data_IF_832695784569
#
_entry.id   IF_832695784569
#
_cell.length_a   1.000
_cell.length_b   1.000
_cell.length_c   1.000
_cell.angle_alpha   90.00
_cell.angle_beta   90.00
_cell.angle_gamma   90.00
#
_symmetry.space_group_name_H-M   'P 1'
#
loop_
_entity.id
_entity.type
_entity.pdbx_description
1 polymer ?
#
# COMPACT_ATOMS: atom_id res chain seq x y z
N UNK A 1 13.33 -23.76 -8.47
CA UNK A 1 13.93 -23.77 -9.64
C UNK A 1 14.67 -24.78 -10.26
N UNK A 2 15.31 -24.83 -11.34
CA UNK A 2 16.11 -25.96 -12.01
C UNK A 2 17.67 -25.65 -11.36
N UNK A 3 18.07 -24.72 -10.88
CA UNK A 3 19.24 -24.06 -9.74
C UNK A 3 19.09 -24.97 -8.71
N UNK A 4 18.20 -25.51 -8.05
CA UNK A 4 18.14 -25.99 -6.46
C UNK A 4 17.73 -24.74 -5.58
N UNK A 5 17.65 -23.61 -5.83
CA UNK A 5 17.01 -22.59 -5.25
C UNK A 5 14.92 -22.59 -5.17
N UNK A 6 14.57 -22.35 -4.20
CA UNK A 6 13.18 -22.54 -3.91
C UNK A 6 12.86 -21.24 -4.45
N UNK A 7 12.02 -21.42 -4.96
CA UNK A 7 10.69 -20.36 -5.96
C UNK A 7 9.81 -20.01 -5.18
N UNK A 8 8.85 -20.69 -4.21
CA UNK A 8 7.82 -20.37 -3.54
C UNK A 8 7.90 -20.97 -2.09
N UNK A 9 8.10 -20.04 -1.01
CA UNK A 9 8.19 -20.89 -0.01
C UNK A 9 7.00 -20.45 0.91
N UNK A 10 6.17 -21.64 2.05
CA UNK A 10 5.18 -21.69 2.01
C UNK A 10 5.40 -22.37 3.51
N UNK A 11 4.79 -20.76 4.45
CA UNK A 11 4.80 -21.52 5.98
C UNK A 11 3.35 -21.07 6.30
N UNK A 12 3.01 -21.67 7.64
CA UNK A 12 1.61 -21.88 8.52
C UNK A 12 2.05 -21.47 9.80
N UNK A 13 0.99 -20.70 10.04
CA UNK A 13 0.89 -20.09 11.71
C UNK A 13 0.44 -20.75 12.64
N UNK A 14 -1.20 -21.21 12.33
CA UNK A 14 -2.08 -21.43 12.55
C UNK A 14 -2.81 -22.61 10.99
N UNK A 15 -3.33 -23.52 11.34
CA UNK A 15 -4.22 -24.32 10.47
C UNK A 15 -4.97 -23.76 9.53
N UNK A 16 -5.37 -23.44 8.57
CA UNK A 16 -5.62 -22.95 7.25
C UNK A 16 -5.00 -21.24 7.03
N UNK A 17 -4.35 -21.08 8.17
CA UNK A 17 -3.19 -19.46 7.32
C UNK A 17 -2.08 -19.81 6.88
N UNK A 18 -2.01 -19.25 5.87
CA UNK A 18 -0.73 -19.96 5.15
C UNK A 18 0.17 -18.57 4.69
N UNK A 19 1.26 -18.26 4.70
CA UNK A 19 2.17 -17.23 4.59
C UNK A 19 3.18 -17.94 2.86
N UNK A 20 2.99 -16.95 2.11
CA UNK A 20 3.42 -17.43 1.07
C UNK A 20 4.28 -16.44 0.92
N UNK A 21 6.39 -16.88 0.48
CA UNK A 21 7.13 -15.99 0.43
C UNK A 21 7.44 -16.46 -1.31
N UNK A 22 7.92 -15.66 -2.43
CA UNK A 22 8.33 -15.68 -3.67
C UNK A 22 10.17 -15.20 -3.69
N UNK A 23 10.61 -16.16 -4.35
CA UNK A 23 12.47 -15.94 -4.49
C UNK A 23 12.45 -16.29 -5.64
N UNK A 24 13.79 -15.10 -5.55
CA UNK A 24 14.22 -15.39 -7.59
C UNK A 24 15.23 -16.57 -7.44
N UNK A 25 15.37 -16.66 -8.36
CA UNK A 25 16.22 -17.31 -8.83
C UNK A 25 17.71 -16.83 -9.41
N UNK A 26 18.70 -16.52 -8.27
CA UNK A 26 19.84 -15.72 -8.42
C UNK A 26 20.60 -16.60 -6.64
N UNK A 27 22.31 -15.99 -6.87
CA UNK A 27 22.74 -17.04 -6.57
C UNK A 27 23.59 -15.84 -5.62
N UNK A 28 23.25 -14.64 -6.14
CA UNK A 28 24.24 -13.59 -5.35
C UNK A 28 23.08 -12.61 -4.03
N UNK A 29 22.81 -13.53 -3.37
CA UNK A 29 21.99 -12.61 -2.13
C UNK A 29 22.72 -11.60 -1.85
N UNK A 30 22.74 -10.45 -1.92
CA UNK A 30 23.59 -8.98 -1.79
C UNK A 30 22.75 -8.77 -0.59
N UNK A 31 23.34 -7.98 0.37
CA UNK A 31 22.60 -7.31 1.59
C UNK A 31 21.22 -6.54 0.97
N UNK A 32 21.65 -5.47 0.08
CA UNK A 32 20.22 -4.86 -0.37
C UNK A 32 20.05 -5.53 -1.56
N UNK A 33 19.81 -6.71 -1.11
CA UNK A 33 18.33 -8.03 -2.27
C UNK A 33 18.93 -8.88 -1.76
N UNK A 34 17.55 -9.21 -1.09
CA UNK A 34 17.13 -10.23 -0.48
C UNK A 34 16.78 -11.53 -1.80
N UNK A 35 16.17 -11.45 -2.67
CA UNK A 35 15.45 -11.56 -4.03
C UNK A 35 14.60 -12.43 -3.47
N UNK A 36 13.71 -11.31 -2.83
CA UNK A 36 12.27 -11.36 -2.53
C UNK A 36 11.62 -10.57 -3.69
N UNK A 37 10.80 -12.00 -3.99
CA UNK A 37 9.70 -11.31 -5.77
C UNK A 37 8.26 -10.97 -4.88
N UNK A 38 8.10 -11.24 -3.95
CA UNK A 38 6.77 -11.15 -3.01
C UNK A 38 6.64 -11.74 -2.04
N UNK A 39 5.95 -10.98 -0.96
CA UNK A 39 5.24 -11.49 0.23
C UNK A 39 3.65 -11.45 0.66
N UNK A 40 3.32 -12.60 0.65
CA UNK A 40 1.57 -12.75 1.17
C UNK A 40 1.13 -13.69 2.05
N UNK A 41 0.33 -12.49 2.88
CA UNK A 41 -0.07 -13.01 4.12
C UNK A 41 -1.37 -13.73 4.19
N UNK A 42 -1.84 -14.20 5.44
CA UNK A 42 -2.93 -15.06 5.24
C UNK A 42 -4.20 -13.51 5.90
N UNK A 43 -3.71 -12.73 6.09
CA UNK A 43 -4.10 -11.59 6.85
C UNK A 43 -4.61 -10.75 5.46
N UNK A 44 -4.59 -11.12 4.47
CA UNK A 44 -4.79 -10.44 3.08
C UNK A 44 -3.48 -9.01 2.90
N UNK A 45 -2.43 -8.76 3.32
CA UNK A 45 -1.24 -7.73 2.73
C UNK A 45 -0.60 -9.11 2.04
N UNK A 46 -0.68 -8.19 0.66
CA UNK A 46 0.94 -8.62 0.29
C UNK A 46 1.68 -7.74 -0.41
N UNK A 47 2.96 -7.97 -0.64
CA UNK A 47 3.62 -6.83 -1.30
C UNK A 47 4.38 -7.69 -2.40
N UNK A 48 4.72 -7.06 -3.71
CA UNK A 48 5.59 -7.53 -5.02
C UNK A 48 6.43 -6.66 -5.09
N UNK A 49 7.81 -6.48 -5.92
CA UNK A 49 8.60 -5.98 -5.94
C UNK A 49 9.09 -6.60 -7.54
N UNK A 50 9.83 -5.53 -8.49
CA UNK A 50 10.37 -5.80 -9.55
C UNK A 50 12.05 -6.23 -9.26
N UNK A 51 12.14 -7.02 -10.15
CA UNK A 51 13.41 -8.10 -9.97
C UNK A 51 14.68 -7.13 -10.36
N UNK A 52 14.27 -6.05 -11.39
CA UNK A 52 15.96 -5.43 -11.57
C UNK A 52 16.23 -3.85 -10.68
N UNK A 53 15.00 -3.71 -10.04
CA UNK A 53 15.22 -2.55 -8.90
C UNK A 53 15.09 -2.55 -7.17
N UNK A 54 14.05 -3.99 -7.46
CA UNK A 54 13.73 -4.38 -5.98
C UNK A 54 12.39 -3.13 -5.24
N UNK A 55 12.10 -2.49 -5.96
CA UNK A 55 11.04 -1.28 -5.90
C UNK A 55 10.05 -1.83 -6.04
N UNK A 56 8.79 -1.46 -5.81
CA UNK A 56 7.52 -1.91 -5.64
C UNK A 56 6.68 -1.77 -6.50
N UNK A 57 6.34 -3.04 -6.62
CA UNK A 57 5.53 -3.46 -8.13
C UNK A 57 3.78 -3.42 -7.91
N UNK A 58 3.95 -4.13 -6.66
CA UNK A 58 2.47 -4.00 -6.18
C UNK A 58 2.14 -4.25 -4.58
N UNK A 59 0.83 -3.45 -4.07
CA UNK A 59 0.97 -3.76 -2.43
C UNK A 59 -0.57 -3.93 -1.83
N UNK A 60 -1.20 -5.25 -1.87
CA UNK A 60 -2.33 -5.68 -1.18
C UNK A 60 -2.60 -5.30 0.19
N UNK A 61 -3.98 -4.83 0.30
CA UNK A 61 -4.59 -4.64 1.31
C UNK A 61 -6.01 -5.44 1.54
N UNK A 62 -6.48 -6.25 2.60
CA UNK A 62 -7.25 -6.00 3.37
C UNK A 62 -8.74 -5.37 2.24
N UNK A 63 -8.69 -4.33 2.25
CA UNK A 63 -9.02 -3.25 1.28
C UNK A 63 -9.38 -2.71 -0.04
N UNK A 64 -8.00 -3.08 -0.48
CA UNK A 64 -7.91 -2.95 -1.96
C UNK A 64 -6.56 -3.41 -2.45
N UNK A 65 -6.13 -2.65 -3.61
CA UNK A 65 -4.78 -3.36 -3.97
C UNK A 65 -4.18 -1.57 -4.64
N UNK A 66 -2.88 -1.28 -5.10
CA UNK A 66 -2.12 -0.28 -5.30
C UNK A 66 -0.82 -1.42 -6.64
N UNK A 67 -1.19 -0.76 -7.68
CA UNK A 67 -0.04 -1.51 -8.83
C UNK A 67 0.81 -0.30 -9.02
N UNK A 68 2.51 -0.20 -8.96
CA UNK A 68 3.25 0.50 -9.06
C UNK A 68 4.04 0.82 -10.81
N UNK A 69 4.32 1.29 -11.22
CA UNK A 69 5.34 1.24 -12.15
C UNK A 69 6.91 0.88 -11.96
N UNK A 70 7.52 0.59 -12.59
CA UNK A 70 8.93 0.79 -12.67
C UNK A 70 9.81 1.90 -11.89
N UNK A 71 9.57 2.75 -11.95
CA UNK A 71 9.82 3.84 -11.34
C UNK A 71 9.21 3.90 -9.93
N UNK A 72 8.51 3.42 -9.45
CA UNK A 72 8.06 3.88 -8.18
C UNK A 72 6.70 4.81 -8.25
N UNK A 73 5.94 5.16 -9.24
CA UNK A 73 4.88 5.89 -9.68
C UNK A 73 3.82 4.99 -9.81
N UNK A 74 2.48 5.70 -8.77
CA UNK A 74 1.59 4.88 -8.89
C UNK A 74 0.49 4.69 -9.78
N UNK A 75 0.47 3.42 -10.90
CA UNK A 75 -0.24 3.20 -12.01
C UNK A 75 -1.98 3.26 -12.04
N UNK A 76 -2.13 2.28 -10.59
CA UNK A 76 -3.60 1.95 -10.60
C UNK A 76 -3.71 2.11 -9.28
N UNK A 77 -4.89 2.18 -8.75
CA UNK A 77 -5.67 1.56 -7.02
C UNK A 77 -7.22 1.15 -7.71
N UNK A 78 -6.64 0.21 -6.82
CA UNK A 78 -8.45 -0.64 -6.43
C UNK A 78 -8.97 -0.93 -4.67
N UNK A 79 -10.23 -0.71 -4.35
CA UNK A 79 -10.55 -1.32 -3.61
C UNK A 79 -11.51 -2.43 -3.90
N UNK A 80 -11.29 -3.79 -2.93
CA UNK A 80 -12.43 -4.87 -3.10
C UNK A 80 -13.44 -4.57 -3.09
N UNK A 81 -14.73 -3.44 -2.21
CA UNK A 81 -15.31 -3.66 -2.00
C UNK A 81 -15.94 -1.83 -1.49
N UNK A 82 -17.29 -2.04 -1.80
CA UNK A 82 -17.56 -0.47 -2.28
C UNK A 82 -18.38 0.07 -0.64
N UNK A 83 -17.77 1.04 -0.29
CA UNK A 83 -17.51 1.67 1.19
C UNK A 83 -19.40 2.59 0.31
N UNK A 84 -19.93 2.72 -0.74
CA UNK A 84 -20.79 3.90 -0.89
C UNK A 84 -21.93 3.67 -1.70
N UNK A 85 -22.24 2.39 -1.14
CA UNK A 85 -23.86 1.46 -2.46
C UNK A 85 -23.54 1.68 -3.90
N UNK A 86 -22.64 2.16 -4.24
CA UNK A 86 -22.37 2.82 -5.83
C UNK A 86 -21.45 1.97 -6.33
N UNK A 87 -21.84 1.14 -7.32
CA UNK A 87 -20.86 -0.30 -8.13
C UNK A 87 -19.65 0.13 -8.20
N UNK A 88 -18.61 0.23 -8.01
CA UNK A 88 -17.41 0.43 -7.80
C UNK A 88 -16.54 -1.06 -8.21
N UNK A 89 -16.07 -0.83 -9.39
CA UNK A 89 -15.01 -2.44 -10.08
C UNK A 89 -14.67 -2.77 -8.71
N UNK A 90 -14.94 -4.25 -8.79
CA UNK A 90 -13.66 -5.18 -8.14
C UNK A 90 -12.39 -5.24 -9.55
N UNK A 91 -11.30 -5.87 -9.49
CA UNK A 91 -10.49 -5.16 -9.85
C UNK A 91 -10.37 -4.85 -11.25
N UNK A 92 -9.87 -3.80 -11.85
CA UNK A 92 -10.57 -2.85 -12.91
C UNK A 92 -11.47 -3.37 -14.26
N UNK A 93 -12.15 -4.47 -14.29
CA UNK A 93 -13.07 -5.69 -15.50
C UNK A 93 -11.69 -6.23 -16.51
N UNK A 94 -10.64 -6.01 -15.85
CA UNK A 94 -9.30 -6.91 -16.41
C UNK A 94 -8.27 -6.92 -15.26
N UNK A 95 -7.87 -8.41 -15.35
CA UNK A 95 -6.95 -9.02 -14.19
C UNK A 95 -5.61 -8.25 -14.44
N UNK A 96 -5.01 -7.81 -13.20
CA UNK A 96 -3.84 -7.48 -13.31
C UNK A 96 -2.32 -8.87 -12.63
N UNK A 97 -2.25 -8.69 -14.65
CA UNK A 97 -1.27 -9.79 -14.33
C UNK A 97 0.28 -9.25 -14.70
N UNK A 98 0.96 -9.77 -14.24
CA UNK A 98 2.47 -9.94 -14.58
C UNK A 98 3.66 -10.94 -14.29
N UNK A 99 4.23 -11.26 -15.04
CA UNK A 99 5.91 -12.14 -14.73
C UNK A 99 6.83 -11.43 -13.95
N UNK A 100 7.26 -11.78 -12.89
CA UNK A 100 8.84 -11.75 -12.47
C UNK A 100 9.54 -12.34 -13.19
N UNK A 101 9.67 -13.76 -13.42
CA UNK A 101 10.52 -14.59 -14.26
C UNK A 101 9.75 -15.19 -15.34
N UNK A 102 10.12 -15.80 -16.40
CA UNK A 102 9.72 -16.88 -17.58
C UNK A 102 8.42 -17.89 -17.05
N UNK A 103 9.60 -18.29 -15.27
CA UNK A 103 8.78 -19.35 -14.72
C UNK A 103 7.55 -18.49 -13.79
N UNK A 104 7.91 -17.47 -13.18
CA UNK A 104 7.15 -17.45 -12.18
C UNK A 104 6.18 -16.35 -12.49
N UNK A 105 5.03 -16.33 -12.27
CA UNK A 105 3.97 -15.36 -12.79
C UNK A 105 2.73 -15.17 -11.61
N UNK A 106 2.25 -13.92 -11.55
CA UNK A 106 0.79 -13.50 -11.31
C UNK A 106 -0.02 -13.06 -11.68
N UNK A 107 -1.01 -13.37 -11.42
CA UNK A 107 -2.91 -13.13 -11.66
C UNK A 107 -3.36 -12.84 -10.99
N UNK A 108 -4.44 -11.50 -10.47
CA UNK A 108 -4.96 -11.21 -9.34
C UNK A 108 -6.16 -10.41 -10.25
N UNK A 109 -7.10 -11.32 -9.89
CA UNK A 109 -8.76 -11.02 -10.73
C UNK A 109 -9.31 -10.63 -9.01
N UNK A 110 -8.81 -11.18 -7.85
CA UNK A 110 -10.14 -10.69 -7.08
C UNK A 110 -9.12 -11.14 -5.82
N UNK A 111 -10.05 -10.43 -4.16
CA UNK A 111 -9.12 -10.19 -3.12
C UNK A 111 -8.86 -12.18 -3.10
N UNK A 112 -9.99 -13.02 -3.33
CA UNK A 112 -9.75 -14.23 -2.89
C UNK A 112 -9.41 -14.98 -4.14
N UNK A 113 -9.05 -14.69 -5.48
CA UNK A 113 -8.64 -14.98 -6.16
C UNK A 113 -6.94 -14.04 -6.74
N UNK A 114 -6.14 -14.57 -5.97
CA UNK A 114 -4.89 -13.87 -6.27
C UNK A 114 -3.83 -15.59 -6.85
N UNK A 115 -3.42 -15.54 -8.02
CA UNK A 115 -3.21 -16.84 -8.37
C UNK A 115 -2.01 -16.72 -8.32
N UNK A 116 -0.72 -17.37 -8.31
CA UNK A 116 0.65 -17.41 -8.31
C UNK A 116 0.92 -18.88 -8.96
N UNK A 117 1.40 -18.70 -10.41
CA UNK A 117 1.72 -19.67 -11.25
C UNK A 117 3.52 -19.82 -11.12
N UNK A 118 3.67 -20.76 -11.15
CA UNK A 118 4.81 -21.79 -11.32
C UNK A 118 5.02 -22.35 -12.54
N UNK A 119 5.97 -21.81 -13.57
CA UNK A 119 5.80 -22.90 -14.77
C UNK A 119 7.03 -23.52 -14.69
N UNK A 120 8.03 -24.89 -15.01
CA UNK A 120 8.71 -24.86 -15.97
C UNK A 120 8.41 -26.34 -16.71
N UNK A 121 8.60 -26.31 -18.27
CA UNK A 121 8.51 -27.18 -18.77
C UNK A 121 7.72 -27.80 -19.32
N UNK A 122 7.01 -28.42 -19.03
CA UNK A 122 5.56 -29.24 -18.99
C UNK A 122 4.92 -29.61 -17.75
N UNK A 123 5.18 -28.44 -16.57
CA UNK A 123 4.85 -28.71 -15.18
C UNK A 123 4.20 -27.51 -15.17
N UNK A 124 3.35 -27.66 -14.10
CA UNK A 124 2.84 -26.06 -14.04
C UNK A 124 2.21 -26.37 -12.34
N UNK A 125 2.69 -25.35 -11.53
CA UNK A 125 2.05 -25.21 -9.88
C UNK A 125 1.47 -24.22 -9.81
N UNK A 126 0.10 -24.11 -9.79
CA UNK A 126 -0.84 -22.97 -9.12
C UNK A 126 -1.24 -22.38 -7.76
N UNK A 127 -1.05 -21.67 -6.77
CA UNK A 127 -0.66 -21.14 -5.68
C UNK A 127 -2.34 -20.45 -5.61
N UNK A 128 -3.19 -20.53 -4.87
CA UNK A 128 -4.32 -19.05 -4.50
C UNK A 128 -3.38 -18.84 -3.23
N UNK A 129 -3.19 -17.51 -3.30
CA UNK A 129 -2.67 -16.83 -2.28
C UNK A 129 -3.65 -15.25 -1.33
N UNK A 130 -5.10 -15.51 -2.56
CA UNK A 130 -5.73 -14.68 -2.06
C UNK A 130 -6.87 -14.77 -0.81
N UNK A 131 -6.98 -13.93 -0.17
CA UNK A 131 -7.59 -14.38 1.35
C UNK A 131 -9.08 -13.73 1.30
N UNK A 132 -9.90 -15.11 1.06
CA UNK A 132 -11.52 -14.44 1.48
C UNK A 132 -11.14 -13.73 3.31
N UNK A 133 -11.11 -12.45 3.46
CA UNK A 133 -11.63 -11.61 4.18
C UNK A 133 -13.32 -10.69 4.29
N UNK A 134 -13.89 -11.59 5.34
CA UNK A 134 -15.01 -10.77 5.57
C UNK A 134 -14.78 -9.61 6.08
N UNK A 135 -15.35 -8.34 5.74
CA UNK A 135 -14.83 -7.08 6.49
C UNK A 135 -15.71 -6.98 7.60
N UNK A 136 -15.05 -7.19 9.10
CA UNK A 136 -15.76 -6.35 10.11
C UNK A 136 -16.16 -4.95 9.67
N UNK A 137 -16.88 -4.62 8.89
CA UNK A 137 -17.36 -3.41 9.02
C UNK A 137 -17.45 -3.07 10.31
N UNK A 138 -16.76 -2.72 11.58
CA UNK A 138 -16.55 -1.71 12.56
C UNK A 138 -16.62 -0.50 11.99
N UNK A 139 -17.20 0.51 11.50
CA UNK A 139 -17.22 1.54 10.92
C UNK A 139 -15.71 2.34 11.38
N UNK A 140 -14.70 1.70 10.41
CA UNK A 140 -13.57 2.49 9.98
C UNK A 140 -13.66 3.18 8.35
N UNK A 141 -13.72 4.53 8.62
CA UNK A 141 -13.67 5.98 7.86
C UNK A 141 -12.19 5.23 7.17
N UNK A 142 -12.76 4.34 6.28
CA UNK A 142 -10.67 4.80 5.39
C UNK A 142 -10.81 6.41 4.84
N UNK A 143 -9.88 6.86 4.80
CA UNK A 143 -9.26 7.60 4.25
C UNK A 143 -9.64 8.01 2.55
N UNK A 144 -10.96 8.22 2.54
CA UNK A 144 -11.20 8.49 1.19
C UNK A 144 -10.33 9.80 0.46
N UNK A 145 -10.13 9.36 -0.95
CA UNK A 145 -9.38 10.27 -1.59
C UNK A 145 -10.19 11.67 -1.42
N UNK A 146 -11.50 12.12 -1.06
CA UNK A 146 -12.33 12.73 -0.66
C UNK A 146 -11.58 13.35 0.34
N UNK A 147 -11.39 12.69 1.92
CA UNK A 147 -10.39 13.46 2.51
C UNK A 147 -8.92 13.98 2.37
N UNK A 148 -8.47 13.22 1.84
CA UNK A 148 -6.97 13.36 0.96
C UNK A 148 -7.07 14.87 0.38
N UNK A 149 -7.91 14.76 -0.62
CA UNK A 149 -8.22 16.15 -1.34
C UNK A 149 -8.80 17.36 -0.85
N UNK A 150 -9.92 17.27 0.39
CA UNK A 150 -10.32 18.18 1.38
C UNK A 150 -8.92 18.42 2.32
N UNK A 151 -7.83 17.61 2.89
CA UNK A 151 -6.77 18.40 3.39
C UNK A 151 -5.56 19.30 2.11
N UNK A 152 -5.78 18.61 1.15
CA UNK A 152 -5.25 19.24 0.20
C UNK A 152 -5.45 20.84 -0.50
N UNK A 153 -6.86 20.81 -0.56
CA UNK A 153 -8.13 22.21 -0.82
C UNK A 153 -7.76 22.88 0.81
N UNK A 154 -7.82 22.74 1.87
CA UNK A 154 -8.02 22.94 3.31
C UNK A 154 -6.39 23.69 3.23
N UNK A 155 -5.36 23.07 2.45
CA UNK A 155 -3.81 23.78 2.57
C UNK A 155 -3.41 24.90 1.68
N UNK A 156 -4.08 23.96 0.41
CA UNK A 156 -4.38 25.20 -0.55
C UNK A 156 -4.95 26.41 -0.07
N UNK A 157 -6.26 26.77 0.04
CA UNK A 157 -7.07 27.88 0.50
C UNK A 157 -6.33 28.71 1.14
N UNK A 158 -5.53 27.76 2.89
CA UNK A 158 -5.13 28.31 3.77
C UNK A 158 -3.51 29.03 2.81
N UNK A 159 -2.99 28.50 2.51
CA UNK A 159 -1.85 29.16 1.21
C UNK A 159 -2.52 30.51 0.74
N UNK A 160 -3.09 30.85 -0.02
CA UNK A 160 -4.21 31.63 -0.72
C UNK A 160 -4.45 32.33 0.09
N UNK A 161 -5.34 32.78 1.38
CA UNK A 161 -5.91 33.27 2.52
C UNK A 161 -4.66 34.32 2.88
N UNK A 162 -3.20 33.30 3.08
CA UNK A 162 -2.09 34.41 3.32
C UNK A 162 -1.44 35.00 2.76
N UNK A 163 -1.59 34.48 1.32
CA UNK A 163 -1.25 35.57 0.16
C UNK A 163 -1.94 36.74 0.32
N UNK A 164 -3.01 36.37 0.11
CA UNK A 164 -4.16 37.88 -0.17
C UNK A 164 -3.81 38.76 0.82
N UNK A 165 -3.81 38.34 2.66
CA UNK A 165 -3.28 38.56 3.36
C UNK A 165 -2.13 39.61 3.52
N UNK A 166 -0.92 39.46 3.08
CA UNK A 166 0.25 39.63 2.80
C UNK A 166 0.34 40.69 1.93
N UNK A 167 -1.04 40.86 0.77
CA UNK A 167 -1.06 42.12 -0.40
C UNK A 167 -1.84 43.10 0.32
N UNK A 168 -2.65 42.99 1.13
CA UNK A 168 -3.86 43.80 1.77
C UNK A 168 -2.87 44.37 2.76
N UNK A 169 -1.99 43.69 3.45
CA UNK A 169 -1.08 44.12 4.40
C UNK A 169 -0.06 45.30 3.75
N UNK A 170 0.39 44.76 2.79
CA UNK A 170 1.47 45.62 1.79
C UNK A 170 0.74 47.21 1.23
N UNK A 171 -0.61 46.68 0.79
CA UNK A 171 -1.29 47.88 0.18
C UNK A 171 -1.68 49.00 1.50
N UNK A 172 -1.57 48.46 2.62
CA UNK A 172 -2.13 49.06 3.90
C UNK A 172 -0.96 50.28 4.08
N UNK A 173 0.20 49.51 4.36
CA UNK A 173 1.40 49.82 4.60
C UNK A 173 2.28 49.70 3.91
N UNK A 174 2.48 50.32 2.93
CA UNK A 174 3.73 50.23 1.83
C UNK A 174 5.38 50.68 2.66
N UNK A 175 5.53 51.02 3.52
CA UNK A 175 6.82 51.19 4.31
C UNK A 175 7.61 50.45 5.00
N UNK A 176 6.35 49.34 5.53
CA UNK A 176 6.58 48.77 7.45
C UNK A 176 7.49 47.35 6.71
N UNK A 177 8.74 47.69 7.69
CA UNK A 177 9.85 46.28 7.66
C UNK A 177 9.26 44.83 8.23
N UNK A 178 7.82 44.91 8.82
CA UNK A 178 7.47 43.90 8.60
C UNK A 178 6.86 42.62 7.99
N UNK A 179 6.73 43.62 6.53
CA UNK A 179 6.33 42.73 5.48
C UNK A 179 7.02 41.93 5.14
N UNK A 180 8.46 41.99 5.00
CA UNK A 180 9.50 41.10 4.62
C UNK A 180 9.83 40.04 5.72
N UNK A 181 9.35 39.95 7.31
CA UNK A 181 9.51 39.38 8.10
C UNK A 181 8.52 38.03 8.35
N UNK A 182 7.46 38.10 6.98
CA UNK A 182 6.61 36.80 7.24
C UNK A 182 7.16 35.94 6.15
N UNK A 183 7.32 34.70 6.50
CA UNK A 183 7.76 33.52 5.91
C UNK A 183 7.07 33.24 4.73
N UNK A 184 7.67 32.61 3.56
CA UNK A 184 7.31 32.27 2.48
C UNK A 184 6.55 30.87 2.79
N UNK A 185 5.77 30.87 2.53
CA UNK A 185 5.25 29.26 2.45
C UNK A 185 5.81 28.83 1.69
N UNK A 186 6.51 27.95 1.71
CA UNK A 186 7.64 26.98 0.31
C UNK A 186 6.08 25.98 0.15
N UNK A 187 6.02 26.04 -1.42
CA UNK A 187 4.93 25.24 -2.15
C UNK A 187 5.78 24.03 -2.15
N UNK A 188 5.21 23.22 -1.34
CA UNK A 188 5.61 21.91 -0.91
C UNK A 188 4.82 20.93 -2.45
N UNK A 189 5.91 20.87 -3.35
CA UNK A 189 5.58 19.78 -4.19
C UNK A 189 6.24 18.28 -4.38
N UNK A 190 6.78 18.37 -2.98
CA UNK A 190 7.00 16.99 -2.56
C UNK A 190 5.37 16.54 -1.85
N UNK A 191 5.14 15.30 -2.33
CA UNK A 191 3.80 14.33 -1.89
C UNK A 191 4.58 14.47 -0.37
N UNK A 192 3.59 14.52 0.83
CA UNK A 192 3.74 14.37 2.25
C UNK A 192 4.27 13.42 2.40
N UNK A 193 5.41 13.44 3.29
CA UNK A 193 5.84 12.58 4.06
C UNK A 193 4.91 11.69 5.15
N UNK A 194 4.79 10.63 5.15
CA UNK A 194 4.22 9.50 5.74
C UNK A 194 3.83 10.02 7.28
N UNK A 195 3.07 10.20 7.46
CA UNK A 195 2.80 10.34 9.25
C UNK A 195 2.98 9.63 10.07
N UNK A 196 4.37 9.10 10.97
CA UNK A 196 4.36 8.35 11.72
C UNK A 196 2.81 8.33 12.59
N UNK A 197 2.71 7.25 12.94
CA UNK A 197 1.06 6.90 13.65
C UNK A 197 2.11 6.79 14.96
N UNK A 198 1.83 8.34 15.60
CA UNK A 198 1.83 8.13 17.20
C UNK A 198 1.27 6.92 17.40
N UNK A 199 1.61 6.59 18.46
CA UNK A 199 0.91 5.77 19.12
C UNK A 199 0.24 5.55 20.23
N UNK A 200 -0.85 6.59 20.82
CA UNK A 200 -1.84 6.94 21.92
C UNK A 200 -1.85 5.48 22.73
N UNK A 201 -0.90 5.29 23.87
CA UNK A 201 -0.46 4.78 24.75
C UNK A 201 -2.00 5.61 25.43
N UNK A 202 -2.70 4.35 25.74
CA UNK A 202 -3.93 4.99 26.64
C UNK A 202 -3.69 4.04 27.78
N UNK A 203 -3.19 4.36 28.99
CA UNK A 203 -3.18 3.63 29.85
C UNK A 203 -4.36 3.63 30.69
N UNK A 204 -5.44 2.62 30.61
CA UNK A 204 -6.02 1.93 32.34
C UNK A 204 -5.89 0.56 33.25
N UNK A 205 -5.55 1.28 34.42
CA UNK A 205 -5.17 0.42 35.35
C UNK A 205 -6.11 -0.67 35.62
N UNK A 206 -5.78 -2.04 36.37
CA UNK A 206 -5.60 -2.81 36.68
C UNK A 206 -7.19 -3.48 37.35
N UNK A 207 -7.40 -4.52 37.53
CA UNK A 207 -7.28 -5.50 38.32
C UNK A 207 -8.21 -7.08 37.96
N UNK A 208 -7.96 -8.17 38.28
CA UNK A 208 -7.97 -9.49 37.74
C UNK A 208 -9.61 -10.20 38.16
N UNK A 209 -9.82 -10.67 37.34
CA UNK A 209 -10.60 -11.93 37.69
C UNK A 209 -10.71 -13.58 36.94
N UNK A 210 -10.14 -14.24 37.83
CA UNK A 210 -9.83 -15.57 37.14
C UNK A 210 -11.30 -16.27 37.42
N UNK A 211 -11.78 -16.72 36.45
CA UNK A 211 -12.29 -18.62 36.63
C UNK A 211 -12.98 -19.11 35.52
N UNK A 212 -12.47 -19.89 34.66
CA UNK A 212 -12.75 -21.28 34.35
C UNK A 212 -14.40 -21.34 33.92
N UNK A 213 -14.44 -21.96 32.72
CA UNK A 213 -14.67 -23.07 32.08
C UNK A 213 -14.44 -23.26 30.18
#
# INVERSE_FOLDING_TARGET
YPSGNPAVIISSTEKGKYSYILQEDTYEHSRENTGVLGVFDPTGHGSCYYQQTGKLRMVLTPFGGTFFDIKGEKKKKWFWYNITGSYVHAPPFQPITFAWTKELSLRCMGQDYIIITYNHGRHTIRFNVGARLKPVVKKVKLPTDEEYYEIQLKEIRKFVNLVIERVQTTLRFPHSHRINKLPMPERSSKPPSRIQSRVIDTAADDKPTVVVN
#
